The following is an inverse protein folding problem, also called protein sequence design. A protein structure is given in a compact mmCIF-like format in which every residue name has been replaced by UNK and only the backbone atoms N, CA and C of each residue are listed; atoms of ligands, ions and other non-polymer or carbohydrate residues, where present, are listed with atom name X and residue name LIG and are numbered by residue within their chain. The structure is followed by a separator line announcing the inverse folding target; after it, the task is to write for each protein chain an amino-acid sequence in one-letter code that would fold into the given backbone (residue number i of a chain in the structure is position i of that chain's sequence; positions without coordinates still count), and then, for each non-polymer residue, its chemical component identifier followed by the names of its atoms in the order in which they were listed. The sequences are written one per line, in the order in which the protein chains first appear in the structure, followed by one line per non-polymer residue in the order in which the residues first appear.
data_IF_976470559133
#
_entry.id   IF_976470559133
#
_cell.length_a   1.000
_cell.length_b   1.000
_cell.length_c   1.000
_cell.angle_alpha   90.00
_cell.angle_beta   90.00
_cell.angle_gamma   90.00
#
_symmetry.space_group_name_H-M   'P 1'
#
loop_
_entity.id
_entity.type
_entity.pdbx_description
1 polymer ?
#
# COMPACT_ATOMS: atom_id res chain seq x y z
N UNK A 1 7.20 -52.95 62.90
CA UNK A 1 8.38 -53.42 62.29
C UNK A 1 9.05 -52.75 60.98
N UNK A 2 10.33 -52.55 61.57
CA UNK A 2 11.19 -50.99 60.85
C UNK A 2 11.54 -51.17 59.03
N UNK A 3 11.23 -50.40 58.70
CA UNK A 3 11.85 -50.27 57.32
C UNK A 3 13.51 -49.82 57.37
N UNK A 4 14.04 -49.70 57.00
CA UNK A 4 15.39 -49.46 56.58
C UNK A 4 15.65 -48.31 55.62
N UNK A 5 15.96 -47.38 56.29
CA UNK A 5 16.39 -46.21 56.01
C UNK A 5 17.87 -46.56 54.64
N UNK A 6 18.00 -45.85 53.49
CA UNK A 6 19.12 -46.05 52.37
C UNK A 6 19.56 -44.21 52.51
N UNK A 7 20.62 -44.19 52.35
CA UNK A 7 21.08 -42.85 52.45
C UNK A 7 21.89 -42.83 51.49
N UNK A 8 21.47 -41.58 50.80
CA UNK A 8 22.44 -41.13 48.90
C UNK A 8 22.91 -40.09 49.44
N UNK A 9 24.51 -40.06 49.48
CA UNK A 9 25.13 -39.23 48.89
C UNK A 9 25.18 -38.36 47.63
N UNK A 10 25.28 -37.35 48.34
CA UNK A 10 25.72 -35.93 47.44
C UNK A 10 27.03 -35.77 46.94
N UNK A 11 26.91 -35.83 45.66
CA UNK A 11 28.21 -35.43 45.28
C UNK A 11 28.36 -33.96 44.78
N UNK A 12 29.22 -33.48 45.30
CA UNK A 12 29.45 -32.00 44.78
C UNK A 12 30.03 -31.78 43.64
N UNK A 13 29.63 -31.41 42.65
CA UNK A 13 30.05 -30.95 41.28
C UNK A 13 31.29 -29.43 41.71
N UNK A 14 32.37 -29.50 41.64
CA UNK A 14 33.13 -28.23 41.88
C UNK A 14 33.03 -27.57 39.88
N UNK A 15 32.21 -26.71 40.17
CA UNK A 15 32.35 -25.78 38.89
C UNK A 15 33.75 -24.97 38.78
N UNK A 16 34.36 -25.17 37.71
CA UNK A 16 35.70 -24.38 37.18
C UNK A 16 34.99 -23.29 36.79
N UNK A 17 35.76 -21.83 36.58
CA UNK A 17 35.00 -20.70 36.07
C UNK A 17 35.74 -21.10 34.31
N UNK A 18 35.13 -21.37 34.08
CA UNK A 18 35.18 -20.74 32.34
C UNK A 18 35.93 -19.62 31.71
N UNK A 19 36.57 -19.82 30.81
CA UNK A 19 37.33 -18.44 30.93
C UNK A 19 36.49 -17.74 29.79
N UNK A 20 35.72 -16.64 29.62
CA UNK A 20 35.20 -16.22 28.28
C UNK A 20 36.50 -15.69 27.29
N UNK A 21 37.35 -16.86 26.21
CA UNK A 21 37.64 -15.58 25.54
C UNK A 21 36.98 -14.36 24.42
N UNK A 22 37.37 -13.62 24.69
CA UNK A 22 36.89 -12.01 23.78
C UNK A 22 37.38 -12.91 22.97
N UNK A 23 36.34 -13.20 21.64
CA UNK A 23 36.54 -13.21 20.32
C UNK A 23 36.50 -11.39 19.55
N UNK A 24 37.99 -11.35 19.02
CA UNK A 24 38.69 -9.83 18.68
C UNK A 24 37.56 -9.63 17.22
N UNK A 25 37.43 -8.44 17.14
CA UNK A 25 36.21 -8.14 15.90
C UNK A 25 37.21 -8.96 14.56
N UNK A 26 36.33 -9.38 13.91
CA UNK A 26 36.43 -10.04 12.52
C UNK A 26 37.28 -8.77 11.42
N UNK A 27 38.80 -8.77 11.28
CA UNK A 27 39.52 -8.21 10.77
C UNK A 27 38.69 -8.32 9.20
N UNK A 28 38.32 -7.02 8.33
CA UNK A 28 38.13 -7.33 6.87
C UNK A 28 39.27 -7.43 6.63
N UNK A 29 39.64 -9.11 5.71
CA UNK A 29 40.33 -9.56 4.86
C UNK A 29 40.69 -8.49 3.66
N UNK A 30 41.69 -8.36 3.37
CA UNK A 30 41.99 -8.14 2.22
C UNK A 30 41.90 -8.60 0.86
N UNK A 31 41.12 -7.82 -0.31
CA UNK A 31 40.56 -8.61 -1.22
C UNK A 31 41.66 -9.53 -1.74
N UNK A 32 41.78 -10.46 -2.52
CA UNK A 32 43.06 -11.28 -3.24
C UNK A 32 43.18 -10.50 -4.13
N UNK A 33 44.63 -10.16 -4.55
CA UNK A 33 45.28 -9.84 -5.98
C UNK A 33 44.69 -10.89 -6.98
N UNK A 34 43.70 -10.08 -7.94
CA UNK A 34 43.83 -11.23 -9.09
C UNK A 34 41.64 -11.24 -9.62
N UNK A 35 40.78 -10.64 -8.72
CA UNK A 35 39.86 -10.13 -8.84
C UNK A 35 39.56 -8.84 -9.61
N UNK A 36 39.54 -8.85 -10.70
CA UNK A 36 38.80 -7.56 -11.39
C UNK A 36 37.43 -7.03 -11.10
N UNK A 37 37.06 -6.05 -10.41
CA UNK A 37 35.47 -5.52 -9.86
C UNK A 37 35.22 -5.53 -11.33
N UNK A 38 34.39 -6.38 -11.64
CA UNK A 38 32.68 -6.16 -12.53
C UNK A 38 32.17 -5.05 -12.22
N UNK A 39 32.77 -4.09 -13.89
CA UNK A 39 32.00 -3.04 -13.46
C UNK A 39 30.14 -3.32 -13.02
N UNK A 40 29.98 -3.28 -12.61
CA UNK A 40 28.68 -3.35 -12.05
C UNK A 40 28.04 -1.44 -12.67
N UNK A 41 27.56 -1.91 -13.73
CA UNK A 41 26.83 -0.36 -14.91
C UNK A 41 25.51 0.22 -13.51
N UNK A 42 26.37 1.12 -13.29
CA UNK A 42 24.85 1.75 -12.83
C UNK A 42 23.58 1.90 -13.22
N UNK A 43 22.45 1.31 -13.09
CA UNK A 43 21.12 1.15 -13.71
C UNK A 43 21.02 2.31 -14.67
N UNK A 44 20.84 2.11 -15.75
CA UNK A 44 20.44 3.13 -16.83
C UNK A 44 19.15 4.37 -16.20
N UNK A 45 19.80 4.99 -16.13
CA UNK A 45 18.63 6.45 -15.55
C UNK A 45 17.45 6.30 -15.79
N UNK A 46 16.44 5.97 -14.93
CA UNK A 46 15.13 5.85 -15.05
C UNK A 46 14.62 7.24 -16.54
N UNK A 47 13.71 6.21 -17.46
CA UNK A 47 13.24 6.62 -18.60
C UNK A 47 12.44 7.73 -17.72
N UNK A 48 12.14 9.20 -18.17
CA UNK A 48 11.11 9.51 -17.73
C UNK A 48 10.08 9.39 -17.57
N UNK A 49 9.43 8.91 -17.07
CA UNK A 49 7.84 7.88 -16.34
C UNK A 49 7.31 9.42 -17.07
N UNK A 50 6.84 9.55 -18.97
CA UNK A 50 5.68 10.74 -19.20
C UNK A 50 4.65 9.87 -18.48
N UNK A 51 3.86 10.63 -18.06
CA UNK A 51 2.76 10.77 -17.80
C UNK A 51 2.09 10.58 -16.12
N UNK A 52 2.79 10.58 -15.64
CA UNK A 52 2.38 10.44 -13.91
C UNK A 52 2.13 12.19 -13.70
N UNK A 53 0.76 12.68 -13.89
CA UNK A 53 0.83 13.95 -13.24
C UNK A 53 -0.02 13.91 -11.61
N UNK A 54 0.67 13.76 -10.57
CA UNK A 54 0.59 14.04 -9.25
C UNK A 54 -0.31 14.98 -9.32
N UNK A 55 -1.65 14.60 -8.63
CA UNK A 55 -2.06 16.42 -8.19
C UNK A 55 -0.77 17.07 -7.82
N UNK A 56 -1.26 18.09 -7.97
CA UNK A 56 0.11 19.23 -6.66
C UNK A 56 0.67 18.94 -5.52
N UNK A 57 1.21 18.75 -4.92
CA UNK A 57 1.22 18.06 -3.36
C UNK A 57 0.70 19.49 -2.94
N UNK A 58 0.14 18.91 -1.31
CA UNK A 58 -0.64 20.57 -0.69
C UNK A 58 0.54 21.45 -0.67
N UNK A 59 0.20 22.65 -0.76
CA UNK A 59 0.71 23.68 -0.66
C UNK A 59 0.08 24.70 0.02
N UNK A 60 -0.93 24.84 0.70
CA UNK A 60 -2.40 25.41 1.67
C UNK A 60 -1.60 24.13 2.80
N UNK A 61 -2.18 24.69 3.60
CA UNK A 61 -2.57 24.55 5.50
C UNK A 61 -3.50 23.09 5.08
N UNK A 62 -3.69 21.81 5.56
CA UNK A 62 -4.66 21.42 5.51
C UNK A 62 -5.53 21.12 6.30
N UNK A 63 -7.21 21.43 5.45
CA UNK A 63 -8.16 21.67 5.93
C UNK A 63 -8.28 21.28 7.34
N UNK A 64 -9.06 21.71 8.31
CA UNK A 64 -9.53 21.31 9.69
C UNK A 64 -8.04 20.50 10.86
N UNK A 65 -6.68 20.77 9.98
CA UNK A 65 -5.91 20.44 10.85
C UNK A 65 -5.26 22.17 11.45
N UNK A 66 -4.86 21.69 12.86
CA UNK A 66 -4.24 23.30 13.52
C UNK A 66 -2.54 22.99 13.75
N UNK A 67 -2.01 24.17 12.76
CA UNK A 67 -0.77 24.39 12.82
C UNK A 67 0.03 24.51 14.15
N UNK A 68 1.21 23.42 14.44
CA UNK A 68 1.69 23.24 15.75
C UNK A 68 2.57 24.90 16.12
N UNK A 69 2.03 25.21 17.20
CA UNK A 69 3.25 26.56 17.61
C UNK A 69 4.40 26.31 18.06
N UNK A 70 4.98 27.67 17.49
CA UNK A 70 6.26 27.43 18.05
C UNK A 70 6.69 27.11 19.47
N UNK A 71 5.89 27.45 20.45
CA UNK A 71 5.55 27.36 21.63
C UNK A 71 6.01 26.11 21.92
N UNK A 72 4.78 25.41 21.54
CA UNK A 72 4.76 23.93 21.69
C UNK A 72 6.08 23.12 20.90
N UNK A 73 7.19 23.18 19.87
CA UNK A 73 8.30 22.81 19.93
C UNK A 73 9.21 22.72 21.40
N UNK A 74 9.03 23.54 21.76
CA UNK A 74 9.72 23.47 23.27
C UNK A 74 9.44 21.96 24.16
N UNK A 75 8.72 21.02 24.16
CA UNK A 75 8.26 19.64 24.01
C UNK A 75 8.13 18.66 23.30
N UNK A 76 8.85 19.38 21.96
CA UNK A 76 9.32 18.23 20.52
C UNK A 76 10.50 18.66 19.88
N UNK A 77 11.71 18.48 21.03
CA UNK A 77 13.10 18.67 20.24
C UNK A 77 13.22 17.63 19.07
N UNK A 78 13.21 16.85 18.72
CA UNK A 78 13.59 15.95 17.53
C UNK A 78 12.63 16.64 16.25
N UNK A 79 11.56 16.97 16.63
CA UNK A 79 11.40 18.34 15.03
C UNK A 79 10.98 19.53 14.99
N UNK A 80 12.42 19.83 16.17
CA UNK A 80 12.18 21.16 15.60
C UNK A 80 13.83 21.36 14.77
N UNK A 81 14.57 20.91 14.40
CA UNK A 81 15.07 20.73 13.17
C UNK A 81 14.20 20.56 11.89
N UNK A 82 12.71 20.09 11.70
CA UNK A 82 12.16 19.90 10.63
C UNK A 82 11.34 20.95 10.68
N UNK A 83 11.11 22.24 11.69
CA UNK A 83 10.50 23.17 11.54
C UNK A 83 11.69 24.40 11.20
N UNK A 84 12.78 24.21 11.85
CA UNK A 84 13.78 25.29 11.14
C UNK A 84 14.30 25.09 9.74
N UNK A 85 14.07 23.96 9.35
CA UNK A 85 13.88 23.57 8.00
C UNK A 85 12.72 24.47 6.96
N UNK A 86 11.72 25.00 7.37
CA UNK A 86 11.16 25.83 7.40
C UNK A 86 9.91 25.08 6.61
N UNK A 87 9.20 23.53 7.36
CA UNK A 87 8.13 22.79 7.42
C UNK A 87 7.11 23.54 8.82
N UNK A 88 6.50 23.00 8.23
CA UNK A 88 5.02 23.43 8.69
C UNK A 88 4.89 22.54 9.28
N UNK A 89 3.99 21.75 10.83
CA UNK A 89 4.03 21.06 11.47
C UNK A 89 2.48 21.17 12.16
N UNK A 90 1.63 19.83 11.30
CA UNK A 90 0.42 19.85 11.99
C UNK A 90 0.04 18.15 12.33
N UNK A 91 -0.24 18.41 13.66
CA UNK A 91 -0.77 17.13 14.73
C UNK A 91 -1.64 17.01 14.23
N UNK A 92 -1.70 15.09 14.22
CA UNK A 92 -2.67 14.30 13.60
C UNK A 92 -3.58 13.84 14.80
N UNK A 93 -4.34 12.75 14.96
CA UNK A 93 -4.30 12.05 16.05
C UNK A 93 -3.36 11.17 16.51
N UNK A 94 -3.23 11.07 17.72
CA UNK A 94 -2.01 9.98 18.63
C UNK A 94 -2.56 8.57 17.94
N UNK A 95 -1.85 7.75 17.84
CA UNK A 95 -1.61 6.14 17.54
C UNK A 95 -1.85 5.67 18.96
N UNK A 96 -2.08 4.46 19.13
CA UNK A 96 -2.24 3.81 20.37
C UNK A 96 -0.66 3.66 20.95
N UNK A 97 -0.27 3.36 21.70
CA UNK A 97 0.78 3.96 23.02
C UNK A 97 1.28 5.18 22.93
N UNK A 98 0.69 5.85 23.10
CA UNK A 98 1.00 7.31 23.58
C UNK A 98 2.02 8.23 22.11
N UNK A 99 2.13 7.39 20.64
CA UNK A 99 3.06 8.06 19.84
C UNK A 99 2.03 8.85 19.30
N UNK A 100 2.18 10.06 19.04
CA UNK A 100 1.85 11.55 18.66
C UNK A 100 2.47 11.50 17.31
N UNK A 101 1.62 11.79 16.17
CA UNK A 101 1.72 11.72 14.89
C UNK A 101 1.76 13.08 14.57
N UNK A 102 2.34 13.35 13.56
CA UNK A 102 2.82 14.75 12.91
C UNK A 102 2.90 15.07 11.17
N UNK A 103 1.97 15.92 10.94
CA UNK A 103 1.97 15.98 8.84
C UNK A 103 2.80 17.41 9.01
N UNK A 104 4.40 17.40 8.44
CA UNK A 104 5.15 18.14 7.79
C UNK A 104 4.79 18.25 6.92
N UNK A 105 4.66 20.22 6.09
CA UNK A 105 4.43 20.26 5.19
C UNK A 105 5.45 21.52 4.90
N UNK A 106 6.75 21.27 4.04
CA UNK A 106 7.32 22.19 3.13
C UNK A 106 7.30 22.30 1.77
N UNK A 107 6.86 23.43 1.17
CA UNK A 107 6.39 23.77 -0.22
C UNK A 107 5.50 22.52 -0.48
N UNK A 108 5.91 22.09 -1.03
CA UNK A 108 5.31 20.87 -2.15
C UNK A 108 5.28 19.61 -1.44
N UNK A 109 6.51 19.60 -0.54
CA UNK A 109 6.65 18.01 0.04
C UNK A 109 6.26 18.05 1.45
N UNK A 110 5.93 16.92 1.44
CA UNK A 110 5.22 16.62 2.89
C UNK A 110 5.79 15.14 3.80
N UNK A 111 5.56 15.22 4.47
CA UNK A 111 6.82 13.72 5.51
C UNK A 111 5.09 13.33 6.95
N UNK A 112 5.21 12.23 7.40
CA UNK A 112 4.51 12.01 8.69
C UNK A 112 5.72 11.57 9.06
N UNK A 113 5.17 12.21 10.66
CA UNK A 113 6.50 11.61 11.96
C UNK A 113 5.76 11.35 13.08
N UNK A 114 6.20 10.04 13.47
CA UNK A 114 5.90 9.46 15.09
C UNK A 114 7.28 10.06 15.98
N UNK A 115 6.14 10.80 17.14
CA UNK A 115 7.20 11.00 18.14
C UNK A 115 6.41 10.20 19.03
N UNK A 116 6.95 9.54 19.91
CA UNK A 116 6.86 8.47 21.52
C UNK A 116 7.38 9.66 22.47
N UNK A 117 6.55 9.19 23.54
CA UNK A 117 6.37 10.44 24.57
C UNK A 117 7.75 10.44 25.12
N UNK A 118 7.76 11.94 25.26
CA UNK A 118 9.13 12.43 25.58
C UNK A 118 9.77 12.94 24.68
N UNK A 119 9.30 12.90 23.50
CA UNK A 119 9.69 14.04 22.60
C UNK A 119 11.16 13.96 21.89
N UNK A 120 12.22 13.13 22.71
CA UNK A 120 13.28 13.38 21.76
C UNK A 120 13.89 12.75 20.58
N UNK A 121 12.89 11.91 20.17
CA UNK A 121 12.38 10.86 18.88
C UNK A 121 11.94 11.17 17.98
N UNK A 122 11.85 11.57 16.71
CA UNK A 122 11.20 11.61 15.50
C UNK A 122 11.46 10.21 14.57
N UNK A 123 10.51 9.85 14.55
CA UNK A 123 10.50 8.60 13.46
C UNK A 123 9.52 8.89 12.13
N UNK A 124 9.77 8.78 11.10
CA UNK A 124 9.63 8.55 9.76
C UNK A 124 9.17 7.55 8.96
N UNK A 125 7.85 7.51 8.71
CA UNK A 125 7.80 6.33 7.82
C UNK A 125 6.04 6.22 7.61
N UNK A 126 5.92 4.88 7.57
CA UNK A 126 4.32 4.55 7.39
C UNK A 126 4.33 3.72 9.01
N UNK A 127 3.09 3.88 9.58
CA UNK A 127 2.43 3.06 10.80
C UNK A 127 1.66 2.21 9.91
N UNK A 128 1.57 0.50 10.60
CA UNK A 128 0.46 -0.16 10.47
C UNK A 128 0.06 -0.60 11.54
N UNK A 129 -1.27 -0.92 11.67
CA UNK A 129 -1.37 -2.22 12.86
C UNK A 129 -1.09 -3.37 13.03
N UNK A 130 -1.34 -4.01 13.80
CA UNK A 130 -0.75 -5.63 14.11
C UNK A 130 -2.03 -6.40 12.74
N UNK A 131 -2.74 -5.82 12.27
CA UNK A 131 -3.87 -6.56 10.97
C UNK A 131 -3.14 -5.72 9.42
N UNK A 132 -1.94 -5.12 9.51
CA UNK A 132 -1.66 -4.57 8.33
C UNK A 132 -2.26 -3.49 8.08
N UNK A 133 -3.28 -2.88 8.29
CA UNK A 133 -3.76 -1.53 8.06
C UNK A 133 -2.60 -0.62 8.39
N UNK A 134 -2.53 0.32 7.26
CA UNK A 134 -2.22 1.30 6.94
C UNK A 134 -3.06 2.81 7.73
N UNK A 135 -2.43 3.00 9.19
CA UNK A 135 -2.61 3.92 10.01
C UNK A 135 -2.71 5.79 9.35
N UNK A 136 -0.93 5.76 8.63
CA UNK A 136 -0.45 7.00 8.34
C UNK A 136 -1.72 7.06 6.88
N UNK A 137 -2.14 6.36 6.20
CA UNK A 137 -3.02 6.56 5.31
C UNK A 137 -3.84 7.30 5.80
N UNK A 138 -4.98 6.25 6.50
CA UNK A 138 -6.10 6.71 7.34
C UNK A 138 -5.96 7.97 8.26
N UNK A 139 -5.19 8.50 8.35
CA UNK A 139 -4.86 9.56 8.86
C UNK A 139 -4.84 10.75 7.65
N UNK A 140 -4.33 10.33 6.90
CA UNK A 140 -3.79 11.55 5.78
C UNK A 140 -4.41 11.37 4.71
N UNK A 141 -5.11 10.57 4.30
CA UNK A 141 -6.35 10.69 3.46
C UNK A 141 -7.29 11.36 2.96
N UNK A 142 -7.22 12.27 3.97
CA UNK A 142 -8.40 13.66 4.05
C UNK A 142 -7.82 14.52 3.72
N UNK A 143 -6.20 14.70 3.58
CA UNK A 143 -5.34 15.77 3.37
C UNK A 143 -5.27 15.89 1.56
N UNK A 144 -6.13 16.95 0.84
CA UNK A 144 -6.05 17.24 -0.36
C UNK A 144 -4.23 17.64 -0.85
N UNK A 145 -4.07 16.35 -2.01
CA UNK A 145 -2.37 16.10 -2.35
C UNK A 145 -1.63 15.22 -1.86
N UNK A 146 -2.38 14.56 -0.44
CA UNK A 146 -1.57 13.67 -0.01
C UNK A 146 -1.73 12.45 -0.64
N UNK A 147 -2.76 12.23 -1.64
CA UNK A 147 -3.13 10.84 -1.70
C UNK A 147 -2.74 11.16 -3.49
N UNK A 148 -1.97 10.60 -4.14
CA UNK A 148 -1.40 11.18 -5.58
C UNK A 148 -2.93 10.71 -6.42
N UNK A 149 -3.40 11.48 -6.68
CA UNK A 149 -4.46 11.25 -8.08
C UNK A 149 -4.00 11.85 -9.53
N UNK A 150 -4.60 10.62 -10.09
CA UNK A 150 -4.32 10.84 -11.50
C UNK A 150 -5.00 11.57 -12.26
N UNK A 151 -4.59 12.53 -13.46
CA UNK A 151 -5.35 12.84 -14.63
C UNK A 151 -5.84 11.77 -15.56
N UNK A 152 -7.20 11.36 -16.05
CA UNK A 152 -7.49 10.55 -17.19
C UNK A 152 -6.44 11.36 -18.35
N UNK A 153 -5.77 10.37 -18.95
CA UNK A 153 -5.54 10.89 -20.16
C UNK A 153 -6.53 10.03 -21.26
N UNK A 154 -7.39 10.55 -22.34
CA UNK A 154 -7.60 9.78 -23.22
C UNK A 154 -6.55 9.47 -24.28
N UNK A 155 -6.42 8.66 -24.79
CA UNK A 155 -6.19 8.52 -26.12
C UNK A 155 -4.56 7.72 -26.33
N UNK A 156 -4.09 7.40 -25.36
CA UNK A 156 -2.35 7.07 -25.53
C UNK A 156 -2.71 5.21 -26.46
N UNK A 157 -2.12 5.29 -27.02
CA UNK A 157 -1.61 3.73 -27.23
C UNK A 157 -1.82 2.87 -26.43
N UNK A 158 -2.12 1.72 -26.61
CA UNK A 158 -1.87 0.92 -25.39
C UNK A 158 -0.87 0.34 -25.90
N UNK A 159 -0.44 -0.73 -25.34
CA UNK A 159 0.61 -1.98 -25.94
C UNK A 159 -0.31 -3.04 -26.81
N UNK A 160 0.70 -3.66 -27.11
CA UNK A 160 0.23 -4.63 -28.57
C UNK A 160 -0.84 -5.18 -27.73
N UNK A 161 -2.45 -5.41 -27.86
CA UNK A 161 -3.23 -5.78 -27.16
C UNK A 161 -4.44 -4.94 -26.60
N UNK A 162 -5.30 -5.89 -26.47
CA UNK A 162 -6.27 -4.97 -25.52
C UNK A 162 -6.30 -4.90 -24.17
N UNK A 163 -6.19 -3.83 -23.19
CA UNK A 163 -5.81 -4.17 -21.88
C UNK A 163 -7.34 -4.75 -21.35
N UNK A 164 -8.20 -4.32 -21.72
CA UNK A 164 -9.64 -4.61 -21.79
C UNK A 164 -9.86 -6.03 -21.45
N UNK A 165 -9.68 -6.50 -22.77
CA UNK A 165 -9.74 -7.88 -22.92
C UNK A 165 -8.86 -8.58 -22.10
N UNK A 166 -7.38 -8.47 -21.78
CA UNK A 166 -6.80 -9.01 -20.45
C UNK A 166 -7.28 -8.89 -18.97
N UNK A 167 -7.80 -7.74 -18.76
CA UNK A 167 -8.31 -7.50 -17.58
C UNK A 167 -9.97 -8.38 -17.68
N UNK A 168 -10.64 -8.77 -18.25
CA UNK A 168 -11.80 -8.98 -18.64
C UNK A 168 -11.96 -10.81 -18.34
N UNK A 169 -10.59 -11.22 -19.07
CA UNK A 169 -10.32 -12.46 -18.63
C UNK A 169 -9.69 -13.19 -17.71
N UNK A 170 -9.50 -12.39 -16.66
CA UNK A 170 -8.88 -12.52 -15.52
C UNK A 170 -10.29 -13.17 -14.21
N UNK A 171 -9.78 -13.44 -13.07
CA UNK A 171 -10.78 -13.89 -12.06
C UNK A 171 -10.87 -12.55 -11.30
N UNK A 172 -12.12 -12.09 -11.44
CA UNK A 172 -12.55 -10.85 -10.97
C UNK A 172 -14.39 -10.95 -10.21
N UNK A 173 -14.40 -10.54 -9.14
CA UNK A 173 -15.59 -10.48 -9.01
C UNK A 173 -16.28 -9.09 -9.42
N UNK A 174 -18.12 -8.70 -9.66
CA UNK A 174 -18.31 -7.92 -10.26
C UNK A 174 -19.12 -6.76 -8.97
N UNK A 175 -19.17 -5.81 -8.74
CA UNK A 175 -19.71 -5.02 -8.04
C UNK A 175 -20.93 -4.22 -8.76
N UNK A 176 -21.53 -4.04 -8.55
CA UNK A 176 -22.77 -2.82 -8.58
C UNK A 176 -23.61 -3.74 -10.49
N UNK A 177 -24.74 -3.26 -10.66
CA UNK A 177 -25.75 -3.53 -11.65
C UNK A 177 -25.61 -3.78 -12.70
N UNK A 178 -26.03 -4.97 -13.35
CA UNK A 178 -25.56 -5.34 -14.51
C UNK A 178 -26.08 -4.75 -15.57
N UNK A 179 -25.46 -4.13 -16.78
CA UNK A 179 -26.04 -3.50 -17.58
C UNK A 179 -25.03 -1.98 -17.82
N UNK A 180 -24.57 -1.57 -16.20
CA UNK A 180 -24.39 -0.56 -15.84
C UNK A 180 -23.05 -0.44 -16.93
N UNK A 181 -22.40 0.89 -17.54
CA UNK A 181 -20.82 1.16 -17.65
C UNK A 181 -19.78 0.33 -16.93
N UNK A 182 -18.95 -0.61 -17.45
CA UNK A 182 -18.16 -1.40 -16.58
C UNK A 182 -16.45 -0.74 -17.14
N UNK A 183 -16.18 -0.91 -15.83
CA UNK A 183 -14.72 -0.87 -15.30
C UNK A 183 -13.75 -2.12 -14.93
N UNK A 184 -12.62 -2.43 -15.02
CA UNK A 184 -11.72 -3.08 -14.26
C UNK A 184 -10.90 -2.88 -13.80
N UNK A 185 -10.63 -3.12 -12.23
CA UNK A 185 -9.64 -2.37 -11.28
C UNK A 185 -8.64 -3.49 -10.70
N UNK A 186 -7.53 -3.19 -11.27
CA UNK A 186 -6.38 -4.23 -10.63
C UNK A 186 -6.83 -3.45 -8.83
N UNK A 187 -6.66 -4.27 -7.62
CA UNK A 187 -6.83 -4.06 -6.73
C UNK A 187 -5.69 -4.73 -5.54
N UNK A 188 -4.95 -4.30 -4.97
CA UNK A 188 -4.27 -5.45 -3.90
C UNK A 188 -4.74 -5.12 -2.70
N UNK A 189 -5.02 -5.90 -1.97
CA UNK A 189 -6.43 -6.52 -0.70
C UNK A 189 -5.20 -5.19 0.13
N UNK A 190 -4.52 -5.53 0.55
CA UNK A 190 -3.44 -4.40 1.63
C UNK A 190 -3.23 -2.84 0.87
N UNK A 191 -3.26 -2.46 -0.17
CA UNK A 191 -2.87 -1.38 -0.63
C UNK A 191 -3.96 -0.05 0.17
N UNK A 192 -3.96 0.94 0.59
CA UNK A 192 -4.74 2.02 0.98
C UNK A 192 -5.32 2.79 0.21
N UNK A 193 -4.56 2.82 -1.21
CA UNK A 193 -5.06 3.64 -2.63
C UNK A 193 -6.37 2.65 -3.26
N UNK A 194 -6.08 0.90 -3.19
CA UNK A 194 -7.27 0.13 -3.61
C UNK A 194 -8.60 0.67 -2.54
N UNK A 195 -8.60 0.61 -1.41
CA UNK A 195 -9.14 0.78 -0.52
C UNK A 195 -9.72 2.50 -0.51
N UNK A 196 -9.33 3.59 -0.80
CA UNK A 196 -9.85 4.91 -0.97
C UNK A 196 -10.72 4.58 -2.79
N UNK A 197 -9.87 3.66 -3.35
CA UNK A 197 -10.51 3.77 -4.72
C UNK A 197 -12.41 3.19 -4.67
N UNK A 198 -12.27 2.06 -3.55
CA UNK A 198 -13.75 1.63 -3.47
C UNK A 198 -14.41 1.49 -2.75
N UNK A 199 -13.92 3.09 -1.93
CA UNK A 199 -14.63 4.10 -0.92
C UNK A 199 -15.30 4.99 -1.80
N UNK A 200 -14.45 5.58 -3.05
CA UNK A 200 -14.70 6.20 -3.99
C UNK A 200 -16.04 6.37 -4.89
N UNK A 201 -16.11 4.91 -5.26
CA UNK A 201 -16.42 4.22 -6.56
C UNK A 201 -18.53 4.10 -5.46
N UNK A 202 -18.12 3.67 -4.53
CA UNK A 202 -19.08 3.05 -3.89
C UNK A 202 -20.78 3.72 -3.88
N UNK A 203 -20.47 5.15 -4.34
CA UNK A 203 -21.69 6.35 -4.19
C UNK A 203 -22.49 5.50 -5.52
N UNK A 204 -21.35 5.52 -6.52
CA UNK A 204 -21.71 5.50 -7.88
C UNK A 204 -22.47 4.18 -8.29
N UNK A 205 -21.67 2.70 -7.34
CA UNK A 205 -21.99 1.68 -7.85
C UNK A 205 -23.16 1.60 -6.92
N UNK A 206 -23.68 1.75 -6.10
CA UNK A 206 -24.55 2.17 -5.24
C UNK A 206 -25.93 2.95 -6.02
N UNK A 207 -25.83 3.67 -6.78
CA UNK A 207 -26.26 4.61 -7.70
C UNK A 207 -26.78 3.47 -8.78
N UNK A 208 -26.53 2.20 -9.24
CA UNK A 208 -26.02 2.37 -10.45
C UNK A 208 -25.75 2.48 -11.86
N UNK A 209 -24.45 3.54 -11.39
CA UNK A 209 -24.23 4.41 -12.68
C UNK A 209 -22.58 3.41 -13.08
N UNK A 210 -22.38 2.74 -12.26
CA UNK A 210 -21.04 1.86 -12.73
C UNK A 210 -20.88 0.40 -12.24
N UNK A 211 -20.88 0.00 -13.36
CA UNK A 211 -20.30 -1.68 -12.54
C UNK A 211 -18.52 -2.35 -12.31
N UNK A 212 -17.95 -2.52 -11.44
CA UNK A 212 -16.55 -2.42 -11.21
C UNK A 212 -16.69 -4.13 -11.39
N UNK A 213 -15.82 -4.61 -11.72
CA UNK A 213 -14.89 -5.77 -12.08
C UNK A 213 -13.14 -5.49 -11.26
N UNK A 214 -13.77 -6.13 -10.09
CA UNK A 214 -12.63 -6.17 -8.54
C UNK A 214 -11.89 -7.38 -9.64
N UNK A 215 -10.15 -7.12 -9.55
CA UNK A 215 -9.13 -8.06 -10.07
C UNK A 215 -8.44 -7.96 -8.94
N UNK A 216 -7.99 -8.86 -7.76
CA UNK A 216 -7.40 -9.00 -6.66
C UNK A 216 -5.84 -9.25 -7.67
N UNK A 217 -4.86 -8.87 -7.28
CA UNK A 217 -3.16 -8.96 -7.53
C UNK A 217 -2.74 -8.19 -6.19
N UNK A 218 -1.13 -8.60 -6.08
CA UNK A 218 -0.62 -8.26 -5.31
C UNK A 218 0.76 -7.50 -5.89
N UNK A 219 0.82 -6.54 -5.57
CA UNK A 219 1.86 -5.39 -5.86
C UNK A 219 2.83 -5.06 -4.65
N UNK A 220 2.38 -5.38 -3.89
CA UNK A 220 3.33 -4.79 -2.59
C UNK A 220 3.76 -5.91 -1.58
N UNK A 221 4.07 -7.01 -2.41
CA UNK A 221 4.56 -8.06 -1.70
C UNK A 221 6.43 -8.29 -1.49
N UNK A 222 6.72 -7.17 -2.24
CA UNK A 222 8.43 -6.37 -1.67
C UNK A 222 8.35 -5.81 -0.39
N UNK A 223 7.22 -5.27 -0.05
CA UNK A 223 7.28 -3.79 1.07
C UNK A 223 6.31 -4.86 2.41
N UNK A 224 5.86 -6.04 1.99
CA UNK A 224 5.08 -6.65 3.12
C UNK A 224 5.00 -8.05 3.09
N UNK A 225 6.35 -8.59 2.72
CA UNK A 225 7.14 -10.13 2.94
C UNK A 225 5.82 -11.14 2.64
N UNK A 226 5.28 -10.29 1.58
CA UNK A 226 4.46 -11.98 0.47
C UNK A 226 2.81 -11.13 1.28
N UNK A 227 2.80 -10.42 2.06
CA UNK A 227 1.49 -10.44 2.84
C UNK A 227 0.44 -10.76 1.23
N UNK A 228 0.56 -9.72 0.61
CA UNK A 228 -0.49 -9.14 -0.68
C UNK A 228 -0.85 -10.40 -1.51
N UNK A 229 0.35 -11.22 -1.42
CA UNK A 229 -0.21 -12.75 -2.29
C UNK A 229 -1.01 -13.29 -1.37
N UNK A 230 -0.90 -13.75 0.24
CA UNK A 230 -1.67 -14.37 0.43
C UNK A 230 -3.19 -13.66 0.57
N UNK A 231 -3.37 -12.74 0.90
CA UNK A 231 -4.62 -11.91 1.29
C UNK A 231 -5.51 -11.90 -0.63
N UNK A 232 -4.66 -11.71 -1.37
CA UNK A 232 -5.37 -12.12 -2.88
C UNK A 232 -5.66 -13.27 -3.12
N UNK A 233 -5.05 -14.33 -2.43
CA UNK A 233 -5.53 -15.43 -2.55
C UNK A 233 -6.12 -16.52 -1.84
N UNK A 234 -6.68 -15.85 -0.84
CA UNK A 234 -7.72 -15.72 -0.10
C UNK A 234 -8.91 -15.39 -0.12
N UNK A 235 -8.98 -13.79 -0.94
CA UNK A 235 -10.05 -13.93 -1.33
C UNK A 235 -10.22 -14.39 -2.63
N UNK A 236 -9.24 -15.00 -3.58
CA UNK A 236 -10.10 -15.60 -4.39
C UNK A 236 -10.34 -17.25 -4.44
N UNK A 237 -10.39 -17.41 -2.77
CA UNK A 237 -11.05 -19.00 -2.36
C UNK A 237 -12.66 -18.60 -2.37
N UNK A 238 -13.32 -17.07 -2.78
CA UNK A 238 -14.45 -17.09 -3.22
C UNK A 238 -14.57 -16.52 -4.08
N UNK A 239 -15.95 -16.61 -4.92
CA UNK A 239 -15.70 -16.55 -6.29
C UNK A 239 -17.69 -16.93 -6.55
N UNK A 240 -17.72 -16.33 -7.92
CA UNK A 240 -19.19 -15.99 -8.48
C UNK A 240 -20.13 -15.64 -7.98
N UNK A 241 -21.58 -16.25 -8.08
CA UNK A 241 -22.56 -14.90 -6.98
C UNK A 241 -22.27 -14.38 -5.97
N UNK A 242 -22.24 -12.91 -5.60
CA UNK A 242 -21.81 -12.37 -4.23
C UNK A 242 -20.79 -12.44 -3.76
N UNK A 243 -19.45 -12.84 -4.91
CA UNK A 243 -17.86 -12.58 -4.22
C UNK A 243 -17.89 -11.48 -4.16
N UNK A 244 -18.24 -10.08 -4.86
CA UNK A 244 -17.88 -9.06 -5.06
C UNK A 244 -18.32 -8.82 -3.17
N UNK A 245 -19.40 -8.64 -2.89
CA UNK A 245 -20.18 -8.26 -1.26
C UNK A 245 -19.56 -8.88 -0.06
N UNK A 246 -19.03 -9.86 -0.60
CA UNK A 246 -18.12 -10.72 0.85
C UNK A 246 -16.82 -10.11 0.49
N UNK A 247 -16.11 -10.01 -0.69
CA UNK A 247 -15.00 -8.99 -0.87
C UNK A 247 -14.88 -7.93 -0.03
N UNK A 248 -15.72 -7.48 -0.36
CA UNK A 248 -15.92 -5.28 0.17
C UNK A 248 -16.57 -5.80 1.83
N UNK A 249 -17.15 -6.18 2.29
CA UNK A 249 -17.30 -7.05 3.39
C UNK A 249 -16.24 -7.10 4.63
N UNK A 250 -15.35 -7.94 4.01
CA UNK A 250 -14.10 -8.30 4.96
C UNK A 250 -12.57 -7.31 4.24
N UNK A 251 -12.80 -6.68 3.29
CA UNK A 251 -11.81 -5.67 2.88
C UNK A 251 -10.76 -5.82 3.56
N UNK A 252 -10.62 -5.22 4.83
CA UNK A 252 -9.43 -4.86 5.55
C UNK A 252 -8.99 -6.03 6.39
N UNK A 253 -9.71 -7.14 6.68
CA UNK A 253 -9.44 -8.21 7.14
C UNK A 253 -8.71 -9.23 6.21
N UNK A 254 -8.72 -9.32 5.08
CA UNK A 254 -7.83 -10.88 3.81
C UNK A 254 -6.42 -10.79 4.54
N UNK A 255 -5.60 -9.70 5.13
CA UNK A 255 -4.35 -9.90 4.82
C UNK A 255 -4.19 -10.70 6.38
N UNK A 256 -5.18 -11.04 7.47
CA UNK A 256 -5.20 -11.97 8.41
C UNK A 256 -5.43 -13.04 8.31
N UNK A 257 -5.85 -13.59 7.05
CA UNK A 257 -6.31 -14.76 6.56
C UNK A 257 -5.47 -15.89 7.11
N UNK A 258 -5.50 -16.88 8.13
CA UNK A 258 -4.47 -18.07 8.27
C UNK A 258 -5.07 -19.21 7.09
N UNK A 259 -3.91 -20.21 6.73
CA UNK A 259 -4.62 -21.07 6.52
C UNK A 259 -3.72 -21.46 4.89
N UNK A 260 -3.55 -22.44 4.22
CA UNK A 260 -3.36 -22.93 2.77
C UNK A 260 -4.17 -22.87 1.88
N UNK A 261 -4.14 -22.08 1.23
CA UNK A 261 -5.44 -21.39 -0.04
C UNK A 261 -5.16 -22.86 -0.54
N UNK A 262 -6.59 -23.10 -1.36
CA UNK A 262 -7.55 -23.84 -2.09
C UNK A 262 -6.31 -23.59 -3.33
N UNK A 263 -5.90 -24.75 -4.22
CA UNK A 263 -5.27 -25.23 -5.33
C UNK A 263 -5.91 -23.69 -6.04
N UNK A 264 -6.93 -24.16 -6.49
CA UNK A 264 -7.86 -23.68 -7.56
C UNK A 264 -7.78 -21.75 -7.26
N UNK A 265 -7.42 -21.48 -6.03
CA UNK A 265 -6.90 -20.02 -5.43
C UNK A 265 -5.96 -19.50 -5.80
N UNK A 266 -4.98 -19.83 -5.72
CA UNK A 266 -3.60 -20.20 -6.36
C UNK A 266 -3.65 -19.94 -8.11
N UNK A 267 -4.18 -21.22 -8.48
CA UNK A 267 -4.24 -20.94 -10.24
C UNK A 267 -4.75 -19.84 -10.41
N UNK A 268 -5.98 -19.00 -10.27
CA UNK A 268 -7.04 -17.97 -10.32
C UNK A 268 -5.78 -16.74 -10.06
N UNK A 269 -5.06 -16.58 -9.02
CA UNK A 269 -4.06 -15.93 -8.48
C UNK A 269 -2.91 -15.08 -9.60
N UNK A 270 -2.24 -16.87 -9.68
CA UNK A 270 -1.37 -16.65 -10.82
C UNK A 270 -1.74 -15.98 -12.28
N UNK A 271 -3.16 -16.36 -12.71
CA UNK A 271 -3.65 -15.64 -13.88
C UNK A 271 -3.58 -14.68 -13.73
N UNK A 272 -4.44 -14.34 -12.61
CA UNK A 272 -4.43 -12.29 -12.73
C UNK A 272 -3.15 -11.98 -12.28
N UNK A 273 -1.73 -12.41 -11.86
CA UNK A 273 -0.65 -11.57 -11.68
C UNK A 273 -0.22 -11.74 -13.05
N UNK A 274 -0.35 -13.01 -14.37
CA UNK A 274 0.26 -12.72 -15.58
C UNK A 274 -0.58 -11.98 -16.25
N UNK A 275 -1.92 -11.54 -15.84
CA UNK A 275 -2.88 -10.60 -16.84
C UNK A 275 -2.50 -9.28 -16.24
N UNK A 276 -1.63 -9.11 -15.22
CA UNK A 276 -1.11 -7.75 -14.67
C UNK A 276 0.13 -7.50 -15.04
N UNK A 277 0.88 -8.44 -15.02
CA UNK A 277 2.15 -8.64 -15.79
C UNK A 277 2.02 -7.74 -17.63
N UNK A 278 0.84 -8.44 -18.28
CA UNK A 278 0.78 -8.43 -19.73
C UNK A 278 0.14 -7.08 -19.79
N UNK A 279 -0.35 -6.37 -18.62
CA UNK A 279 -1.01 -4.90 -18.84
C UNK A 279 0.41 -4.32 -18.22
N UNK A 280 1.66 -4.35 -17.68
CA UNK A 280 2.00 -3.76 -17.15
C UNK A 280 1.50 -3.03 -15.95
N UNK A 281 1.23 -3.52 -15.16
CA UNK A 281 0.62 -3.11 -13.72
C UNK A 281 1.86 -2.74 -12.55
N UNK A 282 1.94 -1.09 -13.03
CA UNK A 282 2.90 -0.63 -12.08
C UNK A 282 2.54 -0.55 -10.60
N UNK A 283 0.94 -0.23 -10.40
CA UNK A 283 0.89 -0.37 -8.70
C UNK A 283 -0.78 -0.46 -8.88
N UNK A 284 -1.66 -0.29 -7.47
CA UNK A 284 -2.85 -0.75 -7.37
C UNK A 284 -3.70 1.02 -6.73
N UNK A 285 -4.71 1.17 -6.76
CA UNK A 285 -5.61 0.60 -7.79
C UNK A 285 -5.32 1.22 -9.85
N UNK A 286 -5.21 0.20 -10.54
CA UNK A 286 -5.71 0.63 -11.85
C UNK A 286 -6.69 -0.10 -12.42
N UNK A 287 -7.19 1.15 -13.32
CA UNK A 287 -8.33 1.49 -14.05
C UNK A 287 -8.37 0.85 -15.53
N UNK A 288 -8.92 -0.20 -16.14
CA UNK A 288 -8.96 -0.32 -17.78
C UNK A 288 -10.78 -0.73 -17.63
N UNK A 289 -11.18 0.47 -18.99
CA UNK A 289 -12.35 0.68 -19.40
C UNK A 289 -12.44 0.35 -21.04
N UNK A 290 -13.54 -0.02 -21.74
CA UNK A 290 -13.87 0.52 -23.44
C UNK A 290 -14.85 1.42 -23.31
N UNK A 291 -15.22 2.22 -24.03
CA UNK A 291 -16.02 3.26 -24.36
C UNK A 291 -17.00 2.36 -25.28
N UNK A 292 -18.34 3.16 -25.67
CA UNK A 292 -19.78 2.67 -26.82
C UNK A 292 -18.83 2.99 -27.88
N UNK A 293 -17.66 3.74 -28.44
CA UNK A 293 -16.93 3.71 -29.37
C UNK A 293 -15.95 2.68 -29.67
N UNK A 294 -15.50 1.71 -28.86
CA UNK A 294 -14.75 0.64 -29.12
C UNK A 294 -13.05 1.58 -28.18
N UNK A 295 -13.42 2.66 -28.17
CA UNK A 295 -11.87 3.11 -27.60
C UNK A 295 -12.01 2.85 -26.29
N UNK A 296 -10.18 1.99 -25.62
CA UNK A 296 -10.35 1.87 -24.29
C UNK A 296 -9.40 3.28 -23.25
N UNK A 297 -9.55 2.89 -22.46
CA UNK A 297 -8.51 3.93 -21.57
C UNK A 297 -8.35 2.85 -19.77
N UNK A 298 -6.98 3.58 -19.79
CA UNK A 298 -6.15 3.15 -18.49
C UNK A 298 -6.21 4.18 -17.59
N UNK A 299 -6.18 4.05 -16.28
CA UNK A 299 -6.16 4.92 -14.75
C UNK A 299 -5.08 4.80 -13.96
N UNK A 300 -4.07 5.01 -13.49
CA UNK A 300 -3.35 4.09 -12.84
C UNK A 300 -3.35 5.21 -11.27
N UNK A 301 -4.04 4.55 -10.44
CA UNK A 301 -4.20 5.41 -9.15
C UNK A 301 -5.54 6.08 -9.21
N UNK A 302 -6.30 6.61 -8.38
CA UNK A 302 -7.40 7.19 -8.08
C UNK A 302 -7.81 8.37 -8.94
N UNK A 303 -8.84 8.21 -9.52
CA UNK A 303 -9.20 9.68 -10.69
C UNK A 303 -9.52 10.66 -9.37
N UNK A 304 -8.95 11.75 -10.28
CA UNK A 304 -8.97 13.05 -8.84
C UNK A 304 -10.18 13.38 -8.87
N UNK A 305 -11.10 13.32 -9.81
CA UNK A 305 -12.41 13.35 -9.99
C UNK A 305 -13.33 12.23 -10.38
N UNK A 306 -13.74 11.50 -9.61
CA UNK A 306 -14.34 10.21 -9.78
C UNK A 306 -15.63 10.32 -10.55
N UNK A 307 -16.71 11.64 -9.87
CA UNK A 307 -17.76 12.06 -11.01
C UNK A 307 -17.67 12.13 -12.11
N UNK A 308 -16.92 12.97 -12.35
CA UNK A 308 -16.33 13.45 -13.57
C UNK A 308 -16.27 11.60 -14.56
N UNK A 309 -14.95 11.17 -13.81
CA UNK A 309 -14.94 9.48 -14.94
C UNK A 309 -15.60 8.59 -14.59
N UNK A 310 -16.45 8.31 -13.55
CA UNK A 310 -18.17 7.70 -13.99
C UNK A 310 -18.54 8.08 -14.94
N UNK A 311 -18.99 9.74 -15.13
CA UNK A 311 -19.93 9.97 -16.23
C UNK A 311 -18.89 9.43 -17.47
N UNK A 312 -18.06 9.37 -17.70
CA UNK A 312 -17.57 9.74 -18.61
C UNK A 312 -17.03 8.40 -19.39
N UNK A 313 -17.67 7.49 -18.50
CA UNK A 313 -17.76 5.95 -19.00
C UNK A 313 -19.01 5.66 -19.78
N UNK A 314 -20.23 6.11 -19.63
CA UNK A 314 -21.14 5.83 -20.16
C UNK A 314 -21.45 6.59 -21.50
N UNK A 315 -20.00 7.41 -21.88
CA UNK A 315 -20.11 8.03 -23.36
C UNK A 315 -20.56 9.62 -23.19
N UNK A 316 -21.04 9.96 -22.56
CA UNK A 316 -21.48 11.33 -22.26
C UNK A 316 -20.47 12.37 -22.64
N UNK A 317 -20.13 12.55 -23.61
CA UNK A 317 -19.27 13.78 -23.72
C UNK A 317 -20.23 15.17 -23.07
N UNK A 318 -19.29 15.91 -22.25
CA UNK A 318 -19.61 16.87 -21.64
C UNK A 318 -19.08 17.66 -22.48
N UNK A 319 -20.26 18.32 -23.60
CA UNK A 319 -19.77 19.18 -24.60
C UNK A 319 -20.15 20.36 -23.62
N UNK A 320 -19.09 20.95 -23.07
CA UNK A 320 -19.39 22.63 -22.93
C UNK A 320 -19.74 23.28 -23.74
N UNK A 321 -20.84 23.60 -22.80
CA UNK A 321 -21.37 25.27 -23.48
C UNK A 321 -20.35 26.37 -22.66
#
# INVERSE_FOLDING_TARGET
MHPTLRAALLGAAVLSPGAVLAQAPAQCAAPEPGVQPVAVQAPASPMPVRGVFAAPPPTAPPPGLREVPASALAGLPALRNVADAGAKLYELVPLPGGLRTFFALAGSRFQVFYVPPGGEVAIRGLAQDAMGRNLTLDQTRHIPGVVPTVEIREGAPLMDGSPVKTASATTHALWGRDGAPRVYVFVDPLCGFSTRAIEALRPHVDAGRVQVGLIPAAVLDHANGGRSSVAAKAMLTVTGEGAAARWLEHWGAWGTTSGVPAEDAIRRFRANQQAADAVDLRGTPTFFWARPDGTEGRADGVPADVDAFVAGLGGGSARGG
#
